data_IF_623083044374
#
_entry.id   IF_623083044374
#
_cell.length_a   1.000
_cell.length_b   1.000
_cell.length_c   1.000
_cell.angle_alpha   90.00
_cell.angle_beta   90.00
_cell.angle_gamma   90.00
#
_symmetry.space_group_name_H-M   'P 1'
#
loop_
_entity.id
_entity.type
_entity.pdbx_description
1 polymer ?
#
# COMPACT_ATOMS: atom_id res chain seq x y z
N UNK A 1 -71.81 -23.06 19.11
CA UNK A 1 -71.83 -21.55 18.35
C UNK A 1 -70.65 -20.71 18.78
N UNK A 2 -70.63 -20.44 20.53
CA UNK A 2 -69.38 -19.26 21.29
C UNK A 2 -68.21 -19.90 21.34
N UNK A 3 -68.15 -21.30 21.14
CA UNK A 3 -66.38 -22.31 21.22
C UNK A 3 -65.73 -22.23 19.61
N UNK A 4 -66.68 -21.99 18.76
CA UNK A 4 -66.18 -21.76 17.16
C UNK A 4 -65.13 -20.48 16.86
N UNK A 5 -66.39 -19.49 17.56
CA UNK A 5 -65.58 -18.51 17.88
C UNK A 5 -64.52 -17.72 18.48
N UNK A 6 -64.39 -18.62 19.33
CA UNK A 6 -62.90 -18.41 20.46
C UNK A 6 -61.58 -19.12 19.29
N UNK A 7 -61.82 -20.17 19.14
CA UNK A 7 -61.30 -20.78 18.30
C UNK A 7 -60.63 -19.89 16.99
N UNK A 8 -61.35 -19.29 15.83
CA UNK A 8 -61.10 -18.27 15.34
C UNK A 8 -60.21 -17.25 15.56
N UNK A 9 -60.62 -16.69 16.76
CA UNK A 9 -60.33 -15.39 17.35
C UNK A 9 -58.69 -15.84 17.91
N UNK A 10 -58.41 -16.96 18.30
CA UNK A 10 -57.16 -17.70 18.62
C UNK A 10 -55.83 -18.18 17.63
N UNK A 11 -56.64 -18.13 16.47
CA UNK A 11 -55.80 -18.13 15.39
C UNK A 11 -55.34 -17.11 14.49
N UNK A 12 -56.26 -16.03 14.62
CA UNK A 12 -56.20 -14.99 14.15
C UNK A 12 -55.03 -14.38 14.85
N UNK A 13 -55.01 -14.36 16.08
CA UNK A 13 -53.90 -13.75 17.20
C UNK A 13 -52.60 -14.40 16.83
N UNK A 14 -52.59 -16.08 16.56
CA UNK A 14 -51.16 -16.65 16.56
C UNK A 14 -50.59 -16.20 14.91
N UNK A 15 -51.32 -15.90 13.91
CA UNK A 15 -51.14 -15.73 12.65
C UNK A 15 -50.23 -14.01 12.52
N UNK A 16 -50.78 -13.36 13.23
CA UNK A 16 -50.15 -11.77 13.57
C UNK A 16 -48.59 -11.88 14.15
N UNK A 17 -48.37 -12.94 15.24
CA UNK A 17 -47.18 -12.93 15.91
C UNK A 17 -46.36 -13.52 14.91
N UNK A 18 -46.52 -14.91 13.90
CA UNK A 18 -46.04 -15.71 12.72
C UNK A 18 -44.94 -14.13 11.43
N UNK A 19 -46.04 -13.00 11.76
CA UNK A 19 -45.41 -12.11 10.72
C UNK A 19 -44.30 -11.34 11.21
N UNK A 20 -44.43 -11.00 12.40
CA UNK A 20 -43.02 -10.45 13.19
C UNK A 20 -41.81 -10.80 13.12
N UNK A 21 -41.70 -12.48 12.78
CA UNK A 21 -40.56 -13.07 13.14
C UNK A 21 -39.58 -12.87 11.64
N UNK A 22 -40.15 -12.57 10.43
CA UNK A 22 -39.38 -12.42 9.22
C UNK A 22 -38.60 -10.56 9.35
N UNK A 23 -38.84 -9.77 10.26
CA UNK A 23 -38.82 -8.70 10.30
C UNK A 23 -36.86 -8.74 10.63
N UNK A 24 -36.64 -9.89 11.36
CA UNK A 24 -34.85 -9.39 11.61
C UNK A 24 -34.16 -8.84 10.29
N UNK A 25 -34.30 -7.66 10.30
CA UNK A 25 -32.98 -7.12 9.26
C UNK A 25 -31.94 -7.75 9.77
N UNK A 26 -31.04 -8.08 9.29
CA UNK A 26 -30.19 -8.57 9.19
C UNK A 26 -28.64 -7.56 9.54
N UNK A 27 -28.19 -7.07 10.50
CA UNK A 27 -27.78 -6.09 11.05
C UNK A 27 -26.83 -5.71 10.01
N UNK A 28 -26.59 -4.83 9.14
CA UNK A 28 -25.28 -4.84 7.55
C UNK A 28 -24.27 -4.31 8.54
N UNK A 29 -23.36 -5.94 8.13
CA UNK A 29 -22.20 -5.85 8.67
C UNK A 29 -21.10 -4.73 7.86
N UNK A 30 -20.29 -3.95 8.66
CA UNK A 30 -19.02 -3.27 7.90
C UNK A 30 -17.76 -3.92 8.05
N UNK A 31 -17.22 -4.57 7.10
CA UNK A 31 -15.72 -5.42 7.24
C UNK A 31 -14.61 -4.29 7.69
N UNK A 32 -13.57 -4.48 7.87
CA UNK A 32 -12.65 -3.71 7.81
C UNK A 32 -11.09 -4.36 7.14
N UNK A 33 -10.48 -3.92 6.79
CA UNK A 33 -9.33 -4.20 5.81
C UNK A 33 -8.11 -3.50 6.13
N UNK A 34 -6.89 -4.39 6.87
CA UNK A 34 -5.44 -3.76 6.28
C UNK A 34 -4.68 -4.11 5.19
N UNK A 35 -4.53 -2.49 4.30
CA UNK A 35 -4.23 -2.70 3.04
C UNK A 35 -2.85 -3.07 3.11
N UNK A 36 -2.18 -2.10 3.93
CA UNK A 36 -0.75 -2.36 4.28
C UNK A 36 -0.33 -4.14 4.38
N UNK A 37 -0.65 -4.89 4.81
CA UNK A 37 -1.00 -5.95 5.30
C UNK A 37 -0.75 -7.11 4.06
N UNK A 38 -1.06 -6.37 2.88
CA UNK A 38 -0.57 -7.27 1.60
C UNK A 38 0.27 -7.62 1.00
N UNK A 39 1.00 -6.51 1.55
CA UNK A 39 2.97 -6.61 1.42
C UNK A 39 3.95 -7.83 2.17
N UNK A 40 3.15 -7.92 3.46
CA UNK A 40 3.51 -9.05 4.07
C UNK A 40 4.50 -10.29 3.65
N UNK A 41 5.63 -10.14 3.37
CA UNK A 41 6.17 -11.40 2.82
C UNK A 41 5.96 -12.76 3.35
N UNK A 42 5.69 -13.10 4.86
CA UNK A 42 4.94 -13.93 5.16
C UNK A 42 3.51 -14.61 5.42
N UNK A 43 2.91 -13.49 5.07
CA UNK A 43 1.33 -13.69 5.43
C UNK A 43 0.62 -12.93 4.43
N UNK A 44 1.10 -12.10 3.34
CA UNK A 44 0.33 -11.13 2.57
C UNK A 44 0.00 -11.92 1.71
N UNK A 45 -0.52 -11.04 0.54
CA UNK A 45 -1.22 -11.66 -0.98
C UNK A 45 0.51 -12.32 -1.84
N UNK A 46 0.45 -13.46 -1.66
CA UNK A 46 1.73 -14.04 -2.61
C UNK A 46 1.96 -13.30 -3.91
N UNK A 47 0.95 -13.19 -4.66
CA UNK A 47 1.31 -12.62 -6.05
C UNK A 47 1.53 -11.39 -6.16
N UNK A 48 1.42 -10.50 -4.67
CA UNK A 48 1.51 -9.33 -4.54
C UNK A 48 2.86 -8.78 -4.36
N UNK A 49 3.62 -9.88 -3.22
CA UNK A 49 4.62 -10.11 -2.93
C UNK A 49 5.17 -10.18 -3.66
N UNK A 50 4.95 -11.33 -4.76
CA UNK A 50 6.03 -11.71 -5.38
C UNK A 50 6.10 -10.76 -6.92
N UNK A 51 5.39 -9.73 -7.08
CA UNK A 51 5.20 -9.22 -7.69
C UNK A 51 6.12 -7.78 -7.81
N UNK A 52 6.04 -7.68 -5.97
CA UNK A 52 6.26 -6.49 -5.69
C UNK A 52 8.04 -6.55 -5.50
N UNK A 53 8.61 -7.80 -4.83
CA UNK A 53 10.29 -8.12 -5.26
C UNK A 53 10.88 -8.50 -6.51
N UNK A 54 9.99 -8.74 -7.48
CA UNK A 54 10.73 -8.72 -8.97
C UNK A 54 11.00 -7.62 -9.43
N UNK A 55 9.77 -6.57 -9.15
CA UNK A 55 10.19 -5.04 -9.31
C UNK A 55 11.49 -4.33 -8.60
N UNK A 56 11.71 -4.56 -7.30
CA UNK A 56 12.78 -3.94 -6.34
C UNK A 56 14.40 -4.87 -7.12
N UNK A 57 14.22 -5.84 -7.15
CA UNK A 57 15.17 -7.01 -7.48
C UNK A 57 15.91 -6.56 -9.15
N UNK A 58 14.59 -5.93 -10.37
CA UNK A 58 14.85 -5.41 -11.50
C UNK A 58 15.41 -3.89 -11.26
N UNK A 59 15.12 -2.90 -10.48
CA UNK A 59 15.46 -1.57 -10.10
C UNK A 59 16.70 -2.15 -9.11
N UNK A 60 17.06 -2.50 -8.61
CA UNK A 60 18.39 -3.24 -7.57
C UNK A 60 19.08 -2.16 -8.02
N UNK A 61 19.66 -2.30 -9.31
CA UNK A 61 21.44 -2.01 -9.93
C UNK A 61 21.19 0.04 -9.93
N UNK A 62 19.99 0.41 -10.53
CA UNK A 62 19.56 1.44 -10.56
C UNK A 62 19.56 2.48 -9.19
N UNK A 63 19.26 1.59 -7.92
CA UNK A 63 19.30 2.29 -6.87
C UNK A 63 20.63 2.28 -6.18
N UNK A 64 21.43 0.80 -6.40
CA UNK A 64 23.32 1.29 -6.38
C UNK A 64 23.77 2.11 -6.25
N UNK A 65 23.45 2.19 -7.78
CA UNK A 65 24.52 3.41 -8.97
C UNK A 65 23.85 5.14 -7.89
N UNK A 66 22.66 5.16 -8.11
CA UNK A 66 21.93 6.72 -7.44
C UNK A 66 22.59 6.80 -6.08
N UNK A 67 22.69 5.48 -5.03
CA UNK A 67 23.22 5.50 -3.80
C UNK A 67 24.86 5.68 -3.66
N UNK A 68 25.55 5.23 -5.11
CA UNK A 68 26.98 5.59 -5.23
C UNK A 68 27.27 7.19 -5.54
N UNK A 69 26.52 7.64 -6.29
CA UNK A 69 26.61 8.88 -6.35
C UNK A 69 26.25 9.76 -5.81
N UNK A 70 25.46 9.57 -4.60
CA UNK A 70 24.67 10.59 -3.29
C UNK A 70 25.98 10.82 -2.73
N UNK A 71 26.84 9.43 -2.42
CA UNK A 71 27.34 8.93 -1.54
C UNK A 71 28.85 9.71 -2.27
N UNK A 72 28.82 9.52 -3.30
CA UNK A 72 29.94 10.39 -3.87
C UNK A 72 29.81 12.43 -3.77
N UNK A 73 28.55 12.43 -4.39
CA UNK A 73 28.13 14.36 -4.22
C UNK A 73 28.50 14.43 -2.22
N UNK A 74 27.77 14.11 -1.25
CA UNK A 74 28.75 14.15 -0.29
C UNK A 74 29.69 14.25 0.67
N UNK A 75 30.93 13.01 -0.02
CA UNK A 75 31.80 13.36 0.06
C UNK A 75 32.75 14.26 -0.26
N UNK A 76 32.37 14.86 -1.72
CA UNK A 76 32.80 16.15 -2.02
C UNK A 76 32.28 17.60 -1.33
N UNK A 77 31.39 17.37 -1.45
CA UNK A 77 30.56 18.70 -0.53
C UNK A 77 30.99 18.91 0.83
N UNK A 78 31.71 17.61 1.95
CA UNK A 78 32.37 17.59 2.91
C UNK A 78 33.68 18.15 2.86
N UNK A 79 34.30 17.77 1.48
CA UNK A 79 35.90 18.36 1.73
C UNK A 79 36.17 19.71 0.92
N UNK A 80 34.97 20.01 -0.39
CA UNK A 80 34.78 21.71 -0.47
C UNK A 80 34.61 22.67 0.49
N UNK A 81 33.35 22.41 1.69
CA UNK A 81 33.41 23.05 2.74
C UNK A 81 33.99 23.19 3.51
N UNK A 82 34.91 22.00 4.11
CA UNK A 82 36.49 22.08 4.49
C UNK A 82 37.40 23.16 4.21
N UNK A 83 37.45 23.26 2.88
CA UNK A 83 38.64 23.74 2.04
C UNK A 83 38.17 25.51 1.83
N UNK A 84 36.81 25.83 1.84
CA UNK A 84 36.28 27.21 2.06
C UNK A 84 36.21 27.76 3.38
N UNK A 85 36.02 26.62 4.46
CA UNK A 85 36.26 27.02 5.96
C UNK A 85 37.83 27.75 6.38
N UNK A 86 39.12 26.86 5.47
CA UNK A 86 40.24 27.37 5.65
C UNK A 86 40.49 28.70 4.90
N UNK A 87 39.77 28.70 3.48
CA UNK A 87 40.47 30.08 3.16
C UNK A 87 39.54 31.07 3.68
N UNK A 88 38.51 30.91 4.71
CA UNK A 88 37.92 32.26 5.03
C UNK A 88 38.50 32.41 6.42
N UNK A 89 38.80 31.58 7.05
CA UNK A 89 40.39 31.82 8.42
C UNK A 89 41.01 31.98 7.74
N UNK A 90 41.42 32.38 6.75
CA UNK A 90 42.82 33.46 6.57
C UNK A 90 43.77 31.97 6.20
N UNK A 91 43.57 30.54 5.98
CA UNK A 91 44.51 29.75 5.96
C UNK A 91 44.65 28.83 4.45
N UNK A 92 46.07 28.58 4.46
CA UNK A 92 45.97 28.22 3.11
C UNK A 92 45.62 26.78 3.00
N UNK A 93 44.54 26.40 2.07
CA UNK A 93 44.53 25.09 2.08
C UNK A 93 45.74 23.69 1.15
N UNK A 94 45.54 22.52 1.60
CA UNK A 94 46.59 21.83 1.42
C UNK A 94 46.64 21.49 0.42
N UNK A 95 45.95 21.31 -0.89
CA UNK A 95 45.99 21.21 -1.87
C UNK A 95 45.80 22.18 -3.36
N UNK A 96 46.52 21.72 -4.88
CA UNK A 96 46.42 23.07 -5.89
C UNK A 96 45.06 23.59 -5.83
N UNK A 97 45.20 24.51 -6.44
CA UNK A 97 43.77 25.35 -6.95
C UNK A 97 43.61 24.28 -8.22
N UNK A 98 43.96 23.96 -8.71
CA UNK A 98 43.46 23.21 -10.02
C UNK A 98 43.00 22.08 -9.66
N UNK A 99 43.69 21.44 -7.93
CA UNK A 99 42.91 19.94 -7.54
C UNK A 99 41.56 20.49 -7.17
N UNK A 100 41.07 22.26 -6.64
CA UNK A 100 40.20 22.05 -5.78
C UNK A 100 39.42 22.17 -7.47
N UNK A 101 39.53 23.21 -8.61
CA UNK A 101 38.52 23.18 -8.92
C UNK A 101 37.93 22.37 -10.25
N UNK A 102 38.80 21.05 -10.09
CA UNK A 102 38.71 20.05 -10.68
C UNK A 102 37.73 19.06 -9.49
N UNK A 103 37.62 19.33 -7.87
CA UNK A 103 36.68 18.96 -6.99
C UNK A 103 35.45 19.34 -7.63
N UNK A 104 35.58 20.83 -7.61
CA UNK A 104 33.93 21.70 -7.93
C UNK A 104 33.20 21.22 -9.10
N UNK A 105 34.33 21.15 -10.15
CA UNK A 105 33.58 20.77 -11.81
C UNK A 105 32.79 19.17 -11.14
N UNK A 106 33.56 18.05 -10.42
CA UNK A 106 33.38 17.10 -10.26
C UNK A 106 32.22 16.80 -9.20
N UNK A 107 32.18 17.48 -8.28
CA UNK A 107 30.83 17.58 -7.32
C UNK A 107 29.60 18.30 -8.55
N UNK A 108 29.90 18.83 -9.43
CA UNK A 108 28.51 20.28 -10.27
C UNK A 108 28.51 18.42 -11.19
N UNK A 109 29.19 17.83 -11.97
CA UNK A 109 28.68 16.80 -12.87
C UNK A 109 27.88 16.02 -11.99
N UNK A 110 28.45 15.73 -10.88
CA UNK A 110 28.08 14.07 -9.99
C UNK A 110 26.70 14.58 -9.84
N UNK A 111 26.11 15.80 -9.08
CA UNK A 111 25.23 16.60 -9.31
C UNK A 111 24.02 16.37 -10.37
N UNK A 112 24.25 17.03 -11.78
CA UNK A 112 23.76 16.78 -12.92
C UNK A 112 23.46 15.46 -13.05
N UNK A 113 24.29 14.25 -13.22
CA UNK A 113 24.40 13.22 -13.60
C UNK A 113 23.29 12.36 -12.31
N UNK A 114 23.30 12.94 -10.94
CA UNK A 114 22.36 11.97 -10.31
C UNK A 114 21.08 12.93 -10.37
N UNK A 115 20.77 13.83 -10.80
CA UNK A 115 19.33 14.43 -10.51
C UNK A 115 18.88 13.67 -12.19
N UNK A 116 19.80 13.60 -13.12
CA UNK A 116 19.28 13.12 -14.54
C UNK A 116 18.82 11.59 -14.24
N UNK A 117 19.61 10.45 -13.38
CA UNK A 117 19.08 9.34 -13.15
C UNK A 117 18.48 9.20 -12.14
N UNK A 118 17.84 9.85 -11.52
CA UNK A 118 16.44 10.00 -10.51
C UNK A 118 15.37 9.94 -11.07
N UNK A 119 15.50 11.32 -12.18
CA UNK A 119 14.41 11.77 -12.76
C UNK A 119 13.96 10.61 -13.76
N UNK A 120 14.86 9.82 -14.76
CA UNK A 120 15.07 8.40 -15.70
C UNK A 120 14.39 7.39 -14.76
N UNK A 121 14.75 7.32 -13.77
CA UNK A 121 14.75 6.08 -13.04
C UNK A 121 12.94 5.79 -12.35
N UNK A 122 12.65 7.28 -12.17
CA UNK A 122 11.35 7.59 -11.81
C UNK A 122 10.65 7.21 -12.74
N UNK A 123 10.79 7.68 -13.31
CA UNK A 123 9.64 7.46 -15.06
C UNK A 123 10.05 5.95 -14.93
N UNK A 124 10.82 5.12 -15.07
CA UNK A 124 10.66 4.13 -15.27
C UNK A 124 10.07 3.15 -14.75
N UNK A 125 10.62 3.48 -13.12
CA UNK A 125 9.94 2.71 -11.88
C UNK A 125 8.49 2.80 -11.82
N UNK A 126 8.12 4.32 -11.84
CA UNK A 126 6.17 4.45 -12.24
C UNK A 126 5.80 3.76 -13.65
N UNK A 127 6.32 3.67 -14.48
CA UNK A 127 5.73 2.88 -15.71
C UNK A 127 5.55 1.42 -15.55
N UNK A 128 6.74 0.62 -14.81
CA UNK A 128 6.98 -0.45 -15.07
C UNK A 128 5.56 -0.86 -13.25
N UNK A 129 5.85 -0.14 -12.76
CA UNK A 129 5.13 -0.57 -11.84
C UNK A 129 3.39 -0.41 -11.91
N UNK A 130 3.11 0.54 -12.72
CA UNK A 130 1.72 0.32 -13.63
C UNK A 130 1.13 -1.06 -14.45
N UNK A 131 2.13 -1.30 -15.00
CA UNK A 131 2.01 -2.47 -15.88
C UNK A 131 2.30 -3.35 -15.04
N UNK A 132 3.16 -4.06 -14.20
CA UNK A 132 3.31 -5.30 -13.08
C UNK A 132 1.88 -5.18 -12.33
N UNK A 133 2.00 -3.85 -11.32
CA UNK A 133 1.03 -3.92 -10.33
C UNK A 133 -0.49 -3.65 -10.85
N UNK A 134 -0.52 -3.28 -11.50
CA UNK A 134 -2.05 -2.59 -12.16
C UNK A 134 -2.75 -3.63 -12.44
N UNK A 135 -2.68 -4.43 -13.02
CA UNK A 135 -3.54 -5.78 -13.10
C UNK A 135 -3.77 -6.68 -11.88
N UNK A 136 -2.86 -6.66 -11.04
CA UNK A 136 -2.72 -7.26 -9.63
C UNK A 136 -3.61 -6.47 -8.76
N UNK A 137 -3.59 -5.02 -8.79
CA UNK A 137 -4.24 -4.59 -7.84
C UNK A 137 -5.91 -4.18 -8.62
N UNK A 138 -6.37 -4.37 -9.67
CA UNK A 138 -7.25 -4.79 -10.17
C UNK A 138 -8.27 -5.79 -10.00
N UNK A 139 -7.57 -7.14 -10.08
CA UNK A 139 -7.74 -8.10 -9.09
C UNK A 139 -7.66 -8.39 -7.96
N UNK A 140 -7.18 -8.02 -6.94
CA UNK A 140 -7.73 -7.43 -5.72
C UNK A 140 -9.01 -6.59 -5.43
N UNK A 141 -8.95 -5.39 -6.35
CA UNK A 141 -9.96 -4.72 -6.03
C UNK A 141 -11.66 -5.79 -6.64
N UNK A 142 -11.75 -6.63 -7.35
CA UNK A 142 -12.28 -7.27 -7.62
C UNK A 142 -12.77 -8.65 -6.51
N UNK A 143 -11.64 -9.23 -6.42
CA UNK A 143 -11.81 -10.04 -5.00
C UNK A 143 -12.19 -9.53 -3.73
N UNK A 144 -12.40 -8.54 -3.33
CA UNK A 144 -12.50 -7.48 -2.33
C UNK A 144 -14.38 -7.61 -2.76
N UNK A 145 -14.46 -7.28 -3.49
CA UNK A 145 -15.99 -7.33 -4.03
C UNK A 145 -16.48 -8.53 -3.97
N UNK A 146 -16.31 -9.45 -4.60
CA UNK A 146 -16.46 -10.83 -4.45
C UNK A 146 -16.58 -11.48 -2.80
N UNK A 147 -15.47 -11.13 -1.92
CA UNK A 147 -15.37 -10.97 -0.85
C UNK A 147 -16.74 -10.29 0.32
N UNK A 148 -16.88 -9.06 -0.08
CA UNK A 148 -17.54 -8.49 0.82
C UNK A 148 -19.04 -9.26 0.74
N UNK A 149 -19.78 -9.90 -1.07
CA UNK A 149 -20.85 -9.88 -1.12
C UNK A 149 -20.70 -11.30 -1.01
N UNK A 150 -19.75 -12.10 -0.56
CA UNK A 150 -19.93 -13.79 0.13
C UNK A 150 -20.10 -13.74 1.46
N UNK A 151 -19.71 -12.80 2.13
CA UNK A 151 -19.73 -13.00 3.69
C UNK A 151 -20.69 -11.76 4.15
N UNK A 152 -21.54 -11.27 3.15
CA UNK A 152 -22.63 -10.81 3.88
C UNK A 152 -22.15 -9.16 4.15
N UNK A 153 -21.22 -8.25 3.92
CA UNK A 153 -20.72 -7.46 4.12
C UNK A 153 -21.33 -6.53 3.32
N UNK A 154 -21.61 -5.37 3.77
CA UNK A 154 -22.35 -3.65 2.81
C UNK A 154 -20.98 -3.26 2.42
N UNK A 155 -20.69 -2.85 3.18
CA UNK A 155 -19.01 -2.38 2.72
C UNK A 155 -17.75 -2.72 3.44
N UNK A 156 -16.57 -2.49 2.53
CA UNK A 156 -15.30 -3.04 3.22
C UNK A 156 -14.52 -1.26 3.22
N UNK A 157 -13.80 -1.43 4.34
CA UNK A 157 -13.13 0.10 4.44
C UNK A 157 -11.92 -0.25 5.00
N UNK A 158 -10.65 0.56 4.48
CA UNK A 158 -9.35 0.59 4.76
C UNK A 158 -8.56 0.73 6.32
N UNK A 159 -8.69 -0.18 7.01
CA UNK A 159 -8.73 0.98 8.62
C UNK A 159 -6.86 1.60 8.09
N UNK A 160 -6.07 1.73 7.83
CA UNK A 160 -4.60 2.13 7.30
C UNK A 160 -4.73 3.17 6.74
N UNK A 161 -5.72 3.36 6.33
CA UNK A 161 -6.16 4.93 5.46
C UNK A 161 -7.49 5.74 6.71
N UNK A 162 -8.25 4.87 7.36
CA UNK A 162 -9.08 5.86 8.24
C UNK A 162 -8.31 5.79 9.53
N UNK A 163 -7.06 5.16 9.73
CA UNK A 163 -6.74 5.85 11.28
C UNK A 163 -5.58 6.81 10.85
N UNK A 164 -5.04 6.88 9.85
CA UNK A 164 -3.90 7.74 9.10
C UNK A 164 -4.79 9.13 9.24
N UNK A 165 -6.50 9.27 8.48
CA UNK A 165 -6.86 10.64 8.41
C UNK A 165 -7.45 10.70 10.47
N UNK A 166 -7.40 9.89 11.19
CA UNK A 166 -7.50 9.91 12.39
C UNK A 166 -9.13 10.00 12.83
N UNK A 167 -9.66 8.76 11.93
CA UNK A 167 -11.14 8.90 11.93
C UNK A 167 -11.56 7.85 13.05
N UNK A 168 -10.59 6.74 13.03
CA UNK A 168 -10.29 5.98 14.21
C UNK A 168 -10.66 5.85 15.55
N UNK A 169 -11.72 6.27 16.41
CA UNK A 169 -12.07 6.24 17.56
C UNK A 169 -12.16 5.38 18.76
N UNK A 170 -12.78 4.29 18.04
CA UNK A 170 -12.68 3.16 18.37
C UNK A 170 -12.78 1.92 17.98
N UNK A 171 -12.12 0.70 17.85
CA UNK A 171 -12.61 -0.14 16.74
C UNK A 171 -12.43 -1.79 17.76
N UNK A 172 -13.36 -2.63 17.10
CA UNK A 172 -13.68 -3.81 18.04
C UNK A 172 -12.97 -4.77 16.41
N UNK A 173 -11.62 -5.13 16.98
CA UNK A 173 -11.07 -6.52 16.05
C UNK A 173 -11.75 -7.45 15.69
N UNK A 174 -12.70 -8.00 15.75
CA UNK A 174 -13.61 -8.30 15.22
C UNK A 174 -13.87 -8.29 13.57
N UNK A 175 -13.96 -7.26 13.61
CA UNK A 175 -14.38 -6.51 12.73
C UNK A 175 -13.32 -5.96 11.50
N UNK A 176 -11.52 -6.56 11.79
CA UNK A 176 -10.79 -6.51 11.08
C UNK A 176 -10.96 -8.22 10.15
N UNK A 177 -10.97 -7.87 9.11
CA UNK A 177 -11.17 -9.25 8.44
C UNK A 177 -9.80 -9.62 7.14
N UNK A 178 -9.07 -8.81 7.23
CA UNK A 178 -7.52 -8.79 6.74
C UNK A 178 -7.13 -10.06 6.38
N UNK A 179 -6.69 -11.13 7.69
CA UNK A 179 -6.63 -12.40 7.34
C UNK A 179 -7.29 -13.32 6.68
N UNK A 180 -8.53 -13.35 6.60
CA UNK A 180 -9.93 -14.18 6.61
C UNK A 180 -9.23 -13.60 4.72
N UNK A 181 -9.76 -12.63 4.18
CA UNK A 181 -9.51 -11.65 3.20
C UNK A 181 -8.29 -12.82 2.06
N UNK A 182 -6.82 -11.57 3.02
CA UNK A 182 -5.75 -12.92 1.82
C UNK A 182 -5.66 -14.39 1.60
N UNK A 183 -6.75 -15.09 2.93
CA UNK A 183 -6.36 -16.07 3.15
C UNK A 183 -7.23 -16.65 1.61
N UNK A 184 -8.44 -16.00 1.65
CA UNK A 184 -9.60 -16.31 0.51
C UNK A 184 -8.99 -15.77 -0.82
N UNK A 185 -8.36 -14.39 -0.95
CA UNK A 185 -7.31 -14.47 -2.21
C UNK A 185 -6.41 -15.09 -3.01
N UNK A 186 -6.06 -15.69 -1.66
CA UNK A 186 -4.38 -16.74 -1.81
C UNK A 186 -5.00 -17.75 -2.55
N UNK A 187 -5.93 -18.29 -2.18
CA UNK A 187 -6.98 -19.70 -2.49
C UNK A 187 -7.39 -19.47 -3.72
N UNK A 188 -7.85 -18.67 -4.68
CA UNK A 188 -8.15 -18.40 -5.64
C UNK A 188 -6.98 -18.61 -6.78
N UNK A 189 -7.95 -19.45 -7.95
CA UNK A 189 -7.50 -19.95 -9.10
C UNK A 189 -6.28 -18.76 -9.85
N UNK A 190 -5.78 -19.01 -10.37
CA UNK A 190 -4.90 -17.78 -10.72
C UNK A 190 -5.90 -17.83 -12.18
N UNK A 191 -5.99 -16.19 -11.84
CA UNK A 191 -6.28 -15.27 -13.50
C UNK A 191 -6.11 -15.56 -14.20
N UNK A 192 -6.06 -16.16 -15.74
CA UNK A 192 -5.05 -16.09 -16.51
C UNK A 192 -5.59 -14.78 -17.06
N UNK A 193 -4.35 -14.11 -17.29
CA UNK A 193 -5.06 -12.60 -17.98
C UNK A 193 -5.46 -12.92 -19.26
N UNK A 194 -6.49 -12.74 -19.05
CA UNK A 194 -7.12 -12.36 -20.95
C UNK A 194 -6.29 -11.19 -21.55
N UNK A 195 -5.58 -11.94 -22.62
CA UNK A 195 -4.83 -10.87 -23.48
C UNK A 195 -5.39 -10.32 -24.64
#
# INVERSE_FOLDING_TARGET
MKTFRLIAASAIFAAIFAVSAFAQTTASKIGLINTLAFDDEKVGITKYVAAMNSLDAEFKTVYTELQTLATKIQALQKEIAGYQDIINKGGKIPIADADLQKKLEDYDKSGREYKFKEEDAKARIANRERIVMGPIRADIGNALQEFTKKNGFVMMLDIAKLDSAGLILGLDETADVTKQFIIFYNARPATTATK
#
